data_IF_869497078766
#
_entry.id   IF_869497078766
#
_cell.length_a   1.000
_cell.length_b   1.000
_cell.length_c   1.000
_cell.angle_alpha   90.00
_cell.angle_beta   90.00
_cell.angle_gamma   90.00
#
_symmetry.space_group_name_H-M   'P 1'
#
loop_
_entity.id
_entity.type
_entity.pdbx_description
1 polymer ?
#
# COMPACT_ATOMS: atom_id res chain seq x y z
N UNK A 1 -23.12 -7.58 0.30
CA UNK A 1 -23.07 -6.41 -0.03
C UNK A 1 -22.00 -6.34 -0.70
N UNK A 2 -21.74 -5.38 -1.57
CA UNK A 2 -20.90 -4.90 -2.30
C UNK A 2 -19.14 -4.38 -1.19
N UNK A 3 -18.53 -4.93 -1.48
CA UNK A 3 -17.22 -4.83 -0.96
C UNK A 3 -16.85 -3.20 -0.84
N UNK A 4 -16.62 -1.97 -0.02
CA UNK A 4 -16.17 -0.78 -0.13
C UNK A 4 -14.55 -1.30 0.07
N UNK A 5 -13.28 -0.68 -0.99
CA UNK A 5 -12.59 -0.83 -0.54
C UNK A 5 -11.70 0.71 -0.03
N UNK A 6 -12.32 0.93 1.07
CA UNK A 6 -11.89 2.47 1.58
C UNK A 6 -11.12 1.82 2.44
N UNK A 7 -9.96 2.68 2.20
CA UNK A 7 -8.47 2.91 3.34
C UNK A 7 -8.44 4.44 3.71
N UNK A 8 -7.07 4.31 4.42
CA UNK A 8 -6.78 5.83 5.00
C UNK A 8 -5.31 6.15 3.72
N UNK A 9 -5.84 7.28 3.13
CA UNK A 9 -4.46 7.58 2.66
C UNK A 9 -3.84 9.00 3.65
N UNK A 10 -2.31 8.52 4.09
CA UNK A 10 -1.69 10.46 5.01
C UNK A 10 -1.23 11.11 4.23
N UNK A 11 -1.55 12.28 4.35
CA UNK A 11 -0.44 13.34 3.55
C UNK A 11 0.74 13.45 4.28
N UNK A 12 1.71 13.81 3.73
CA UNK A 12 2.46 14.28 4.14
C UNK A 12 3.49 15.25 2.82
N UNK A 13 4.12 16.47 3.91
CA UNK A 13 4.98 17.67 3.12
C UNK A 13 6.06 16.84 2.15
N UNK A 14 6.35 17.09 0.82
CA UNK A 14 7.76 17.29 0.75
C UNK A 14 9.18 17.59 1.60
N UNK A 15 10.22 16.93 1.55
CA UNK A 15 11.40 17.39 2.61
C UNK A 15 11.89 18.64 1.59
N UNK A 16 11.90 20.23 1.91
CA UNK A 16 12.25 21.14 1.57
C UNK A 16 13.73 21.51 3.01
N UNK A 17 14.61 21.20 2.57
CA UNK A 17 15.42 22.12 3.40
C UNK A 17 15.79 21.98 5.10
N UNK A 18 14.94 20.84 5.36
CA UNK A 18 15.12 20.56 6.60
C UNK A 18 13.55 20.91 7.34
N UNK A 19 12.08 20.92 6.43
CA UNK A 19 11.33 21.35 6.50
C UNK A 19 10.15 19.85 6.00
N UNK A 20 9.29 19.39 6.03
CA UNK A 20 8.59 18.23 6.34
C UNK A 20 8.70 16.92 5.74
N UNK A 21 8.45 15.69 5.37
CA UNK A 21 9.03 14.30 5.79
C UNK A 21 10.19 14.03 5.27
N UNK A 22 11.61 13.49 5.83
CA UNK A 22 12.69 13.08 5.11
C UNK A 22 12.54 11.99 4.35
N UNK A 23 11.83 11.50 3.90
CA UNK A 23 11.74 10.34 2.91
C UNK A 23 10.48 10.40 2.17
N UNK A 24 10.32 11.37 1.97
CA UNK A 24 9.29 12.35 0.68
C UNK A 24 10.40 13.26 -0.25
N UNK A 25 10.18 13.11 -1.50
CA UNK A 25 11.45 14.07 -2.31
C UNK A 25 12.48 13.74 -2.22
N UNK A 26 12.98 12.57 -1.20
CA UNK A 26 15.03 12.75 -1.10
C UNK A 26 14.96 11.51 -1.76
N UNK A 27 14.94 10.69 -1.52
CA UNK A 27 15.67 9.20 -2.63
C UNK A 27 15.20 9.33 -4.18
N UNK A 28 15.85 7.96 -4.78
CA UNK A 28 15.38 8.12 -6.46
C UNK A 28 16.00 6.34 -6.16
N UNK A 29 15.36 5.84 -7.16
CA UNK A 29 16.55 4.15 -7.61
C UNK A 29 15.23 3.30 -8.11
N UNK A 30 15.90 2.38 -7.70
CA UNK A 30 14.99 1.35 -9.15
C UNK A 30 14.54 0.22 -7.84
N UNK A 31 13.95 0.28 -6.71
CA UNK A 31 13.56 -0.23 -5.82
C UNK A 31 14.34 -1.21 -5.06
N UNK A 32 14.39 -1.68 -3.70
CA UNK A 32 14.54 -2.64 -2.63
C UNK A 32 13.72 -3.13 -1.93
N UNK A 33 14.05 -4.37 -2.16
CA UNK A 33 12.81 -5.30 -1.55
C UNK A 33 13.65 -5.68 -0.01
N UNK A 34 12.71 -5.62 0.87
CA UNK A 34 12.77 -6.32 2.24
C UNK A 34 13.49 -5.01 3.26
N UNK A 35 12.49 -4.00 2.43
CA UNK A 35 12.60 -2.58 3.47
C UNK A 35 12.24 -3.00 4.91
N UNK A 36 10.54 -4.16 4.30
CA UNK A 36 9.79 -4.48 5.60
C UNK A 36 9.93 -5.97 5.94
N UNK A 37 9.85 -6.29 7.53
CA UNK A 37 9.82 -7.26 7.84
C UNK A 37 8.82 -8.79 7.36
N UNK A 38 8.73 -10.15 7.27
CA UNK A 38 8.26 -10.86 6.56
C UNK A 38 6.39 -10.86 7.04
N UNK A 39 6.70 -10.81 8.71
CA UNK A 39 5.56 -10.82 9.55
C UNK A 39 4.97 -9.22 9.61
N UNK A 40 3.84 -8.91 9.82
CA UNK A 40 2.95 -7.01 10.64
C UNK A 40 3.02 -7.63 11.77
N UNK A 41 3.52 -5.78 12.08
CA UNK A 41 3.59 -5.82 13.80
C UNK A 41 2.06 -6.51 14.16
N UNK A 42 2.03 -6.53 15.83
CA UNK A 42 0.40 -6.70 16.71
C UNK A 42 -0.12 -5.62 16.69
N UNK A 43 0.19 -4.46 16.23
CA UNK A 43 -0.88 -3.26 15.12
C UNK A 43 -1.14 -3.48 13.79
N UNK A 44 -1.07 -4.56 13.11
CA UNK A 44 -1.34 -4.85 11.35
C UNK A 44 -0.20 -3.83 10.33
N UNK A 45 0.72 -3.29 10.93
CA UNK A 45 1.23 -2.56 10.28
C UNK A 45 2.87 -2.87 9.99
N UNK A 46 3.58 -2.36 8.57
CA UNK A 46 4.84 -3.32 8.38
C UNK A 46 5.62 -2.73 9.34
N UNK A 47 6.78 -3.52 9.80
CA UNK A 47 7.37 -3.54 10.74
C UNK A 47 8.98 -3.56 9.79
N UNK A 48 9.69 -2.40 10.24
CA UNK A 48 11.02 -2.14 9.60
C UNK A 48 12.10 -2.91 9.75
N UNK A 49 12.62 -3.59 8.84
CA UNK A 49 13.33 -4.46 8.56
C UNK A 49 15.35 -4.12 8.77
N UNK A 50 15.34 -2.92 8.78
CA UNK A 50 16.62 -2.39 8.91
C UNK A 50 17.40 -1.54 10.35
N UNK A 51 18.18 -1.60 10.43
CA UNK A 51 18.93 -0.81 12.31
C UNK A 51 18.99 0.40 11.79
N UNK A 52 18.62 0.86 10.94
CA UNK A 52 19.27 2.77 9.78
C UNK A 52 18.54 2.79 8.62
N UNK A 53 19.24 3.64 8.29
CA UNK A 53 18.56 4.22 6.73
C UNK A 53 19.11 3.23 5.84
N UNK A 54 18.31 2.90 4.67
CA UNK A 54 18.57 2.28 3.26
C UNK A 54 19.16 3.60 2.39
N UNK A 55 19.39 2.75 0.92
CA UNK A 55 19.30 3.75 0.13
C UNK A 55 18.15 4.40 -0.57
N UNK A 56 17.05 3.70 0.28
CA UNK A 56 15.38 3.85 -0.47
C UNK A 56 14.93 4.92 1.29
N UNK A 57 15.37 4.77 2.33
CA UNK A 57 14.62 5.36 3.54
C UNK A 57 15.83 5.86 4.34
N UNK A 58 14.99 6.68 5.33
CA UNK A 58 16.00 7.55 6.06
C UNK A 58 15.95 6.96 7.55
N UNK A 59 15.24 5.97 7.80
CA UNK A 59 15.59 4.73 9.08
C UNK A 59 14.20 4.05 10.06
N UNK A 60 14.41 3.70 11.09
CA UNK A 60 12.84 2.99 11.22
C UNK A 60 12.22 3.92 12.25
N UNK A 61 12.93 5.38 12.55
CA UNK A 61 11.82 6.37 13.31
C UNK A 61 10.73 6.67 12.31
N UNK A 62 11.47 6.88 10.81
CA UNK A 62 10.76 7.73 10.14
C UNK A 62 9.77 6.97 9.51
N UNK A 63 9.94 5.89 9.11
CA UNK A 63 9.30 4.69 8.16
C UNK A 63 7.94 4.60 9.40
N UNK A 64 7.97 4.69 10.98
CA UNK A 64 7.01 4.23 11.82
C UNK A 64 5.99 5.05 11.40
N UNK A 65 6.15 6.36 10.78
CA UNK A 65 5.61 7.30 10.83
C UNK A 65 4.70 7.00 9.79
N UNK A 66 4.68 6.81 8.52
CA UNK A 66 4.44 6.30 7.33
C UNK A 66 3.05 5.66 7.59
N UNK A 67 2.52 4.91 8.25
CA UNK A 67 1.50 4.25 8.68
C UNK A 67 0.11 4.63 9.80
N UNK A 68 1.04 5.57 10.01
CA UNK A 68 0.53 6.22 11.57
C UNK A 68 -0.33 7.42 11.74
N UNK A 69 -1.03 8.35 12.72
CA UNK A 69 -1.78 9.23 12.54
C UNK A 69 -0.56 9.96 13.37
N UNK A 70 0.64 11.61 12.87
CA UNK A 70 1.52 11.59 13.66
C UNK A 70 0.85 13.03 13.73
N UNK A 71 0.73 13.98 14.78
CA UNK A 71 0.10 15.42 14.56
C UNK A 71 1.25 16.23 14.26
N UNK A 72 1.17 17.02 12.82
CA UNK A 72 1.97 18.27 12.72
C UNK A 72 2.45 16.97 11.14
N UNK A 73 3.11 15.77 11.48
CA UNK A 73 3.69 15.06 10.22
C UNK A 73 2.59 14.51 8.70
N UNK A 74 1.69 14.07 9.01
CA UNK A 74 0.57 13.87 8.64
C UNK A 74 -0.55 14.14 8.24
N UNK A 75 -1.36 13.51 7.84
CA UNK A 75 -3.23 14.69 7.92
C UNK A 75 -3.86 13.43 7.22
N UNK A 76 -4.42 12.13 7.78
CA UNK A 76 -5.37 10.96 7.07
C UNK A 76 -6.39 11.68 6.30
N UNK A 77 -6.86 10.98 5.76
CA UNK A 77 -8.22 11.06 4.50
C UNK A 77 -8.61 9.85 4.12
N UNK A 78 -9.84 9.80 4.54
CA UNK A 78 -10.61 8.29 3.93
C UNK A 78 -10.87 8.36 2.58
N UNK A 79 -9.96 7.43 1.75
CA UNK A 79 -10.42 7.30 0.06
C UNK A 79 -10.84 6.19 -0.40
N UNK A 80 -11.65 5.91 -1.09
CA UNK A 80 -12.20 4.68 -1.56
C UNK A 80 -12.09 3.91 -3.13
N UNK A 81 -11.51 3.04 -2.86
CA UNK A 81 -10.92 2.67 -4.61
C UNK A 81 -12.35 1.51 -4.95
N UNK A 82 -12.79 1.78 -6.35
CA UNK A 82 -13.94 1.21 -7.01
C UNK A 82 -13.48 0.30 -8.18
N UNK A 83 -13.06 -1.02 -7.73
CA UNK A 83 -12.82 -2.01 -9.27
C UNK A 83 -14.50 -1.76 -9.59
N UNK A 84 -14.03 -2.33 -11.31
CA UNK A 84 -14.62 -2.65 -11.85
C UNK A 84 -14.98 -4.48 -12.23
N UNK A 85 -16.14 -5.42 -11.71
CA UNK A 85 -15.62 -6.46 -11.87
C UNK A 85 -16.30 -7.31 -13.16
N UNK A 86 -15.82 -8.04 -13.93
CA UNK A 86 -16.22 -8.51 -15.32
C UNK A 86 -17.12 -9.70 -14.91
N UNK A 87 -17.63 -10.07 -16.07
CA UNK A 87 -18.97 -11.12 -15.95
C UNK A 87 -17.97 -12.67 -15.26
N UNK A 88 -16.49 -12.63 -15.50
CA UNK A 88 -15.85 -13.85 -14.69
C UNK A 88 -15.76 -13.71 -13.18
N UNK A 89 -16.15 -12.69 -12.42
CA UNK A 89 -15.65 -12.08 -11.30
C UNK A 89 -14.19 -11.72 -10.85
N UNK A 90 -13.44 -10.82 -11.80
CA UNK A 90 -12.57 -10.21 -12.16
C UNK A 90 -12.22 -8.99 -11.80
N UNK A 91 -11.80 -8.45 -10.24
CA UNK A 91 -12.01 -7.14 -10.15
C UNK A 91 -11.04 -6.51 -10.60
N UNK A 92 -10.84 -5.03 -11.17
CA UNK A 92 -9.78 -4.78 -11.95
C UNK A 92 -9.93 -3.21 -11.41
N UNK A 93 -9.08 -2.44 -11.05
CA UNK A 93 -8.48 -1.18 -10.79
C UNK A 93 -7.77 -0.81 -11.57
N UNK A 94 -7.83 0.08 -12.50
CA UNK A 94 -6.28 0.26 -12.74
C UNK A 94 -6.32 2.01 -13.28
N UNK A 95 -5.27 2.66 -12.62
CA UNK A 95 -5.57 4.31 -12.63
C UNK A 95 -3.56 4.48 -12.74
N UNK A 96 -3.27 5.46 -13.57
CA UNK A 96 -2.29 5.72 -14.13
C UNK A 96 -1.84 7.17 -13.91
N UNK A 97 -3.00 8.26 -12.54
CA UNK A 97 -3.04 9.23 -12.74
C UNK A 97 -3.24 8.77 -11.29
N UNK A 98 -2.89 7.95 -10.48
CA UNK A 98 -3.52 8.01 -9.22
C UNK A 98 -3.04 9.27 -7.64
N UNK A 99 -4.08 9.84 -8.07
CA UNK A 99 -3.75 11.54 -7.36
C UNK A 99 -5.07 11.32 -6.46
N UNK A 100 -5.29 10.61 -5.30
CA UNK A 100 -6.25 10.45 -4.60
C UNK A 100 -6.74 11.48 -3.36
N UNK A 101 -5.86 12.38 -3.23
CA UNK A 101 -5.86 13.76 -2.36
C UNK A 101 -5.58 14.75 -3.07
N UNK A 102 -5.88 15.48 -4.58
CA UNK A 102 -5.38 16.77 -5.14
C UNK A 102 -6.19 17.57 -4.85
N UNK A 103 -5.76 18.51 -4.25
CA UNK A 103 -6.18 19.96 -3.47
C UNK A 103 -6.41 19.83 -1.68
N UNK A 104 -6.57 18.61 -1.04
CA UNK A 104 -6.66 18.35 0.01
C UNK A 104 -5.36 18.23 0.97
N UNK A 105 -5.93 18.13 2.35
CA UNK A 105 -4.78 18.10 2.94
C UNK A 105 -3.42 19.50 3.28
N UNK A 106 -2.23 19.17 3.30
CA UNK A 106 -1.21 20.27 2.97
C UNK A 106 -1.15 20.23 1.27
N UNK A 107 -2.17 20.22 0.11
CA UNK A 107 -2.38 20.28 -0.73
C UNK A 107 -1.48 20.49 -1.49
N UNK A 108 -1.22 20.71 -3.19
CA UNK A 108 -0.57 19.90 -4.11
C UNK A 108 1.04 20.32 -4.31
N UNK A 109 1.08 21.28 -3.07
CA UNK A 109 2.96 21.95 -3.08
C UNK A 109 3.07 22.74 -3.37
N UNK A 110 2.45 23.53 -4.56
CA UNK A 110 2.76 23.85 -5.75
C UNK A 110 3.03 23.36 -7.31
N UNK A 111 2.81 22.32 -7.37
CA UNK A 111 2.74 21.11 -7.97
C UNK A 111 1.44 20.77 -9.02
N UNK A 112 0.68 20.44 -9.90
CA UNK A 112 -0.16 19.71 -10.19
C UNK A 112 -0.71 19.31 -9.62
N UNK A 113 -0.29 17.86 -8.95
CA UNK A 113 -0.66 17.13 -8.28
C UNK A 113 0.35 16.78 -7.10
N UNK A 114 -0.73 16.15 -5.80
CA UNK A 114 -0.34 15.50 -4.59
C UNK A 114 0.50 14.44 -5.08
N UNK A 115 1.90 14.54 -4.79
CA UNK A 115 2.72 12.86 -4.48
C UNK A 115 3.44 12.53 -3.82
N UNK A 116 2.49 13.19 -2.68
CA UNK A 116 3.31 12.77 -1.36
C UNK A 116 2.71 12.18 -0.20
N UNK A 117 2.32 10.86 -0.53
CA UNK A 117 1.07 10.10 0.54
C UNK A 117 1.29 8.63 1.18
N UNK A 118 1.16 7.99 1.48
CA UNK A 118 0.81 7.07 1.74
C UNK A 118 -0.82 6.67 1.96
N UNK A 119 -0.97 5.35 1.11
CA UNK A 119 -1.89 4.54 1.19
C UNK A 119 -2.37 3.02 2.34
N UNK A 120 -3.39 2.92 3.40
CA UNK A 120 -3.60 1.84 3.74
C UNK A 120 -4.61 1.29 3.66
N UNK A 121 -5.20 0.05 3.73
CA UNK A 121 -6.08 -0.65 3.33
C UNK A 121 -6.22 -2.24 3.54
N UNK A 122 -7.16 -2.17 5.00
CA UNK A 122 -7.63 -3.57 5.13
C UNK A 122 -8.76 -4.36 4.81
N UNK A 123 -8.62 -5.93 4.44
CA UNK A 123 -9.77 -6.26 3.67
C UNK A 123 -9.97 -7.69 4.56
N UNK A 124 -10.56 -8.29 4.45
CA UNK A 124 -10.98 -9.96 4.76
C UNK A 124 -11.69 -10.51 3.18
N UNK A 125 -11.00 -11.75 2.68
CA UNK A 125 -11.39 -13.06 1.91
C UNK A 125 -11.62 -14.25 2.20
N UNK A 126 -12.30 -14.85 1.62
CA UNK A 126 -12.24 -16.43 1.58
C UNK A 126 -11.32 -17.16 0.48
N UNK A 127 -10.51 -17.52 0.92
CA UNK A 127 -9.70 -18.31 0.20
C UNK A 127 -10.14 -20.07 -0.29
N UNK A 128 -10.41 -19.87 -1.50
CA UNK A 128 -11.00 -21.02 -2.36
C UNK A 128 -10.53 -21.92 -2.94
N UNK A 129 -9.65 -21.48 -3.69
CA UNK A 129 -8.37 -22.41 -4.96
C UNK A 129 -8.61 -21.62 -5.76
N UNK A 130 -7.62 -21.53 -6.85
CA UNK A 130 -7.26 -20.93 -7.73
C UNK A 130 -7.13 -19.69 -7.88
N UNK A 131 -7.40 -18.86 -6.89
CA UNK A 131 -7.27 -17.36 -7.05
C UNK A 131 -5.78 -16.49 -6.98
N UNK A 132 -6.37 -15.41 -8.18
CA UNK A 132 -5.26 -14.77 -8.51
C UNK A 132 -5.09 -13.56 -7.91
N UNK A 133 -4.55 -12.35 -7.24
CA UNK A 133 -3.85 -11.35 -7.39
C UNK A 133 -2.67 -10.85 -7.94
N UNK A 134 -2.67 -9.52 -8.18
CA UNK A 134 -1.77 -8.71 -9.26
C UNK A 134 -1.87 -7.40 -9.02
N UNK A 135 -0.72 -7.02 -8.64
CA UNK A 135 -1.13 -5.12 -8.21
C UNK A 135 0.52 -5.06 -9.58
N UNK A 136 0.04 -3.69 -10.08
CA UNK A 136 1.52 -2.78 -10.33
C UNK A 136 1.43 -1.48 -9.95
N UNK A 137 2.45 -0.93 -9.59
CA UNK A 137 2.67 0.81 -9.25
C UNK A 137 3.56 1.08 -8.90
N UNK A 138 4.19 2.40 -8.80
CA UNK A 138 5.34 3.22 -8.37
C UNK A 138 4.65 3.86 -6.85
N UNK A 139 5.29 4.11 -5.81
CA UNK A 139 6.91 3.94 -5.53
C UNK A 139 7.12 2.48 -4.89
N UNK A 140 6.71 2.58 -3.70
CA UNK A 140 7.04 1.45 -2.57
C UNK A 140 5.41 0.82 -2.30
N UNK A 141 5.52 -0.59 -2.22
CA UNK A 141 4.32 -1.26 -1.91
C UNK A 141 4.45 -2.95 -1.50
N UNK A 142 3.76 -3.03 -0.10
CA UNK A 142 3.49 -3.99 0.42
C UNK A 142 2.17 -4.39 0.60
N UNK A 143 2.31 -6.18 0.23
CA UNK A 143 0.76 -6.94 0.45
C UNK A 143 1.20 -8.06 1.14
N UNK A 144 0.32 -7.77 2.36
CA UNK A 144 0.37 -9.31 3.23
C UNK A 144 -0.74 -9.74 3.15
N UNK A 145 -0.82 -11.22 3.58
CA UNK A 145 -2.00 -12.33 3.76
C UNK A 145 -1.75 -12.73 4.80
N UNK A 146 -2.56 -13.35 5.69
CA UNK A 146 -2.79 -13.55 6.93
C UNK A 146 -1.33 -13.22 7.54
N UNK A 147 -1.02 -11.64 7.38
CA UNK A 147 -0.46 -11.16 8.42
C UNK A 147 1.72 -11.36 7.69
N UNK A 148 1.16 -12.46 6.73
CA UNK A 148 2.61 -12.75 6.18
C UNK A 148 2.92 -11.88 4.63
N UNK A 149 4.37 -11.39 4.68
CA UNK A 149 4.43 -10.40 3.36
C UNK A 149 3.93 -11.66 2.09
N UNK A 150 3.31 -11.21 1.06
CA UNK A 150 2.44 -12.18 -0.21
C UNK A 150 3.53 -11.41 -1.33
N UNK A 151 3.62 -10.15 -1.41
CA UNK A 151 3.88 -9.02 -2.83
C UNK A 151 4.69 -7.91 -1.52
N UNK A 152 6.29 -7.88 -2.48
CA UNK A 152 7.11 -6.73 -1.78
C UNK A 152 7.62 -6.19 -3.02
N UNK A 153 7.12 -4.70 -3.42
CA UNK A 153 8.21 -3.75 -4.31
C UNK A 153 8.51 -2.88 -3.30
N UNK A 154 8.93 -2.85 -2.30
CA UNK A 154 9.42 -1.65 -1.98
C UNK A 154 10.75 -0.94 -1.94
N UNK A 155 10.50 0.33 -2.37
CA UNK A 155 11.58 1.40 -2.72
C UNK A 155 11.28 2.03 -3.73
N UNK A 156 12.05 3.18 -3.96
CA UNK A 156 11.29 3.93 -5.12
C UNK A 156 11.88 3.71 -6.45
N UNK A 157 10.99 3.04 -7.39
CA UNK A 157 11.00 2.34 -8.53
C UNK A 157 9.86 3.35 -9.85
N UNK A 158 10.22 3.12 -11.01
CA UNK A 158 9.18 3.63 -11.97
C UNK A 158 8.58 1.77 -12.14
N UNK A 159 7.20 2.13 -12.05
CA UNK A 159 6.07 1.44 -12.28
C UNK A 159 6.48 -0.47 -12.36
N UNK A 160 6.68 -0.78 -11.13
CA UNK A 160 6.69 -2.66 -11.18
C UNK A 160 5.55 -3.43 -11.20
N UNK A 161 5.62 -4.97 -11.33
CA UNK A 161 4.44 -5.14 -11.12
C UNK A 161 5.12 -6.76 -10.37
N UNK A 162 4.28 -7.56 -9.60
CA UNK A 162 4.10 -8.63 -9.35
C UNK A 162 2.50 -9.63 -9.34
N UNK A 163 2.54 -10.76 -9.35
CA UNK A 163 1.40 -11.44 -9.09
C UNK A 163 1.41 -12.71 -8.40
N UNK A 164 0.41 -12.87 -7.64
CA UNK A 164 0.38 -13.77 -6.75
C UNK A 164 -0.55 -14.83 -7.16
N UNK A 165 -0.04 -16.48 -7.16
CA UNK A 165 -0.49 -17.21 -7.27
C UNK A 165 -1.01 -17.76 -5.93
N UNK A 166 -2.02 -17.88 -5.45
CA UNK A 166 -2.43 -18.07 -3.97
C UNK A 166 -2.32 -19.80 -3.57
N UNK A 167 -2.67 -20.41 -4.88
CA UNK A 167 -1.72 -22.41 -4.39
C UNK A 167 -1.06 -22.28 -4.29
N UNK A 168 0.04 -21.71 -5.08
CA UNK A 168 1.28 -21.62 -5.17
C UNK A 168 2.10 -21.16 -3.70
N UNK A 169 1.12 -20.69 -2.67
CA UNK A 169 1.83 -19.13 -2.07
C UNK A 169 1.10 -19.88 -1.03
N UNK A 170 0.36 -20.76 -0.69
CA UNK A 170 -0.43 -21.19 0.41
C UNK A 170 0.32 -21.70 1.29
N UNK A 171 1.48 -22.26 1.40
CA UNK A 171 2.07 -22.78 2.58
C UNK A 171 2.80 -22.04 3.30
N UNK A 172 3.22 -20.81 2.56
CA UNK A 172 4.39 -19.96 2.86
C UNK A 172 3.62 -18.81 3.81
N UNK A 173 1.95 -18.28 3.27
CA UNK A 173 1.18 -17.87 3.62
C UNK A 173 0.09 -18.47 4.81
N UNK A 174 0.67 -19.43 4.65
CA UNK A 174 -0.25 -20.22 5.89
C UNK A 174 -1.77 -20.31 6.00
N UNK A 175 -2.30 -20.39 4.60
CA UNK A 175 -3.74 -20.49 3.94
C UNK A 175 -3.99 -21.78 3.45
N UNK A 176 -5.40 -22.14 3.63
CA UNK A 176 -5.87 -23.39 3.68
C UNK A 176 -7.62 -22.80 2.97
N UNK A 177 -7.97 -23.35 2.15
CA UNK A 177 -9.38 -23.50 0.76
C UNK A 177 -10.43 -23.44 1.81
N UNK A 178 -11.73 -22.82 1.77
CA UNK A 178 -12.35 -22.45 2.88
C UNK A 178 -12.73 -21.64 3.95
N UNK A 179 -11.43 -21.49 4.25
CA UNK A 179 -11.11 -20.39 5.21
C UNK A 179 -11.22 -18.91 4.96
N UNK A 180 -11.45 -17.91 6.06
CA UNK A 180 -11.01 -16.46 5.74
C UNK A 180 -10.03 -15.71 6.25
N UNK A 181 -9.22 -15.10 5.57
CA UNK A 181 -8.13 -14.59 5.85
C UNK A 181 -7.90 -12.69 5.90
N UNK A 182 -6.95 -12.29 6.59
CA UNK A 182 -6.90 -10.68 6.11
C UNK A 182 -5.76 -10.93 5.19
N UNK A 183 -6.22 -9.39 4.67
CA UNK A 183 -5.25 -9.24 3.06
C UNK A 183 -4.88 -7.10 3.81
N UNK A 184 -3.75 -7.27 3.63
CA UNK A 184 -3.88 -5.90 3.90
C UNK A 184 -2.84 -4.99 3.21
N UNK A 185 -2.93 -3.73 2.69
CA UNK A 185 -2.37 -2.92 1.40
C UNK A 185 -1.60 -2.13 2.08
N UNK A 186 -0.19 -1.45 1.91
CA UNK A 186 0.22 -0.49 2.50
C UNK A 186 0.91 -0.22 0.95
N UNK A 187 0.44 1.21 0.66
CA UNK A 187 1.46 1.79 -0.62
C UNK A 187 2.27 3.16 0.12
N UNK A 188 3.06 3.69 -0.85
CA UNK A 188 3.43 4.89 -0.52
C UNK A 188 3.79 5.65 -1.77
N UNK A 189 3.34 6.54 -1.79
CA UNK A 189 3.56 7.27 -3.04
C UNK A 189 4.32 8.51 -2.77
N UNK A 190 5.73 9.24 -3.37
CA UNK A 190 7.21 9.62 -2.31
C UNK A 190 8.07 10.43 -3.28
N UNK A 191 7.30 10.49 -4.60
CA UNK A 191 8.63 10.48 -5.43
C UNK A 191 7.86 11.41 -7.49
N UNK A 192 7.39 12.47 -7.59
CA UNK A 192 7.91 13.00 -8.67
C UNK A 192 8.16 11.89 -9.84
N UNK A 193 7.76 12.14 -10.99
CA UNK A 193 6.56 13.37 -11.72
C UNK A 193 5.15 12.83 -11.78
N UNK A 194 4.75 10.89 -11.49
CA UNK A 194 3.87 9.79 -12.05
C UNK A 194 3.68 9.29 -10.45
N UNK A 195 2.52 8.93 -10.89
CA UNK A 195 1.88 8.03 -9.87
C UNK A 195 0.45 7.05 -10.68
N UNK A 196 0.70 5.58 -10.18
CA UNK A 196 0.18 4.53 -11.05
C UNK A 196 -0.18 3.57 -9.72
N UNK A 197 -1.09 3.20 -9.96
CA UNK A 197 -1.69 1.95 -8.76
C UNK A 197 -2.93 1.39 -9.74
N UNK A 198 -2.76 0.21 -9.65
CA UNK A 198 -3.32 -0.65 -10.45
C UNK A 198 -3.70 -2.36 -9.16
N UNK A 199 -4.71 -2.75 -9.53
CA UNK A 199 -5.18 -3.87 -8.61
C UNK A 199 -6.08 -4.86 -9.47
N UNK A 200 -5.57 -6.28 -9.70
CA UNK A 200 -6.39 -7.03 -10.33
C UNK A 200 -6.55 -8.66 -9.66
N UNK A 201 -7.33 -8.28 -9.17
CA UNK A 201 -7.50 -9.61 -8.52
C UNK A 201 -9.30 -10.44 -8.55
N UNK A 202 -9.08 -11.78 -8.26
CA UNK A 202 -10.34 -12.83 -8.06
C UNK A 202 -10.90 -12.90 -6.93
N UNK A 203 -10.05 -12.31 -5.93
CA UNK A 203 -10.57 -12.45 -4.40
C UNK A 203 -11.95 -11.92 -4.08
N UNK A 204 -12.74 -12.68 -3.47
CA UNK A 204 -14.86 -12.86 -3.06
C UNK A 204 -13.77 -12.21 -1.36
N UNK A 205 -13.70 -11.01 -1.34
CA UNK A 205 -14.28 -9.97 -0.39
C UNK A 205 -15.33 -10.50 0.66
N UNK A 206 -14.94 -10.35 1.61
CA UNK A 206 -15.88 -10.55 2.72
C UNK A 206 -16.47 -9.44 3.48
N UNK A 207 -15.80 -8.44 4.11
CA UNK A 207 -15.90 -7.42 4.55
C UNK A 207 -16.85 -6.01 3.79
N UNK A 208 -17.53 -5.94 4.36
CA UNK A 208 -18.93 -4.83 3.74
C UNK A 208 -18.61 -3.24 4.45
N UNK A 209 -18.21 -3.03 5.30
CA UNK A 209 -17.82 -1.86 6.28
C UNK A 209 -15.68 -1.52 5.95
N UNK A 210 -15.73 -0.64 5.85
CA UNK A 210 -14.28 -0.34 6.04
C UNK A 210 -13.76 -0.69 7.40
N UNK A 211 -12.66 -1.38 7.27
CA UNK A 211 -11.19 -1.78 8.65
C UNK A 211 -10.24 -0.88 8.56
N UNK A 212 -10.51 -0.07 9.82
CA UNK A 212 -9.57 0.76 10.51
C UNK A 212 -8.79 0.34 11.23
N UNK A 213 -7.15 0.31 11.68
CA UNK A 213 -6.46 -0.03 12.41
C UNK A 213 -6.26 1.02 13.00
N UNK A 214 -5.75 1.61 14.78
CA UNK A 214 -4.95 2.32 14.85
C UNK A 214 -3.65 2.69 15.19
#
# INVERSE_FOLDING_TARGET
CDANLTGIVRDFRAYDGGEGHPDFETFTGQGLKGIVERELGPDQKPVYAHRGGTEHTTGPAEFDQWYRDVDGVNMPIQFTITPTVDGNGLATYDNRAFFPIDGEGFGNERREHNFHFTFELHMKFVYKGGEVFRFSGDDDLWVFINNRLAIDLGGLHSPQEDQLDLDAMATELGIAPGQEYPLDFFHAERHTEASNFAIQSTLAFTNCEPIFVD
#
